data_IF_698113540391
#
_entry.id   IF_698113540391
#
_cell.length_a   1.000
_cell.length_b   1.000
_cell.length_c   1.000
_cell.angle_alpha   90.00
_cell.angle_beta   90.00
_cell.angle_gamma   90.00
#
_symmetry.space_group_name_H-M   'P 1'
#
loop_
_entity.id
_entity.type
_entity.pdbx_description
1 polymer ?
#
# COMPACT_ATOMS: atom_id res chain seq x y z
N UNK A 1 -27.31 32.24 -22.97
CA UNK A 1 -25.84 33.29 -22.01
C UNK A 1 -25.28 32.07 -20.96
N UNK A 2 -24.76 30.92 -21.75
CA UNK A 2 -24.38 30.06 -20.90
C UNK A 2 -22.93 29.45 -21.99
N UNK A 3 -22.81 29.82 -23.07
CA UNK A 3 -20.94 29.55 -23.34
C UNK A 3 -19.87 30.24 -23.30
N UNK A 4 -19.93 31.00 -22.01
CA UNK A 4 -19.29 32.10 -22.03
C UNK A 4 -18.16 31.42 -20.88
N UNK A 5 -18.85 30.80 -20.01
CA UNK A 5 -18.33 30.27 -18.40
C UNK A 5 -17.38 29.27 -18.38
N UNK A 6 -17.98 28.18 -19.80
CA UNK A 6 -17.11 27.17 -19.81
C UNK A 6 -15.84 27.37 -21.10
N UNK A 7 -15.57 28.31 -21.56
CA UNK A 7 -14.45 28.38 -21.91
C UNK A 7 -13.64 29.01 -21.34
N UNK A 8 -13.83 30.09 -20.19
CA UNK A 8 -13.50 30.40 -19.15
C UNK A 8 -12.75 29.19 -18.11
N UNK A 9 -13.36 28.16 -17.80
CA UNK A 9 -13.13 26.92 -16.72
C UNK A 9 -12.36 26.11 -17.91
N UNK A 10 -12.07 26.10 -19.37
CA UNK A 10 -10.82 25.16 -19.58
C UNK A 10 -10.00 25.69 -19.97
N UNK A 11 -9.92 27.10 -19.68
CA UNK A 11 -8.33 27.80 -19.75
C UNK A 11 -8.04 28.07 -18.27
N UNK A 12 -8.88 28.10 -17.52
CA UNK A 12 -8.11 27.97 -16.33
C UNK A 12 -7.48 26.44 -15.49
N UNK A 13 -8.26 25.58 -16.65
CA UNK A 13 -7.95 23.94 -16.10
C UNK A 13 -6.22 24.20 -17.51
N UNK A 14 -6.84 24.61 -18.29
CA UNK A 14 -5.20 24.68 -19.13
C UNK A 14 -3.80 25.19 -18.78
N UNK A 15 -4.58 26.34 -17.58
CA UNK A 15 -3.34 27.25 -17.45
C UNK A 15 -2.31 26.70 -16.18
N UNK A 16 -3.47 25.67 -15.20
CA UNK A 16 -2.72 24.77 -14.47
C UNK A 16 -2.01 23.62 -14.83
N UNK A 17 -2.15 23.29 -15.90
CA UNK A 17 -1.62 22.38 -15.98
C UNK A 17 -0.19 22.67 -16.79
N UNK A 18 -0.37 23.39 -17.81
CA UNK A 18 1.40 24.50 -17.71
C UNK A 18 2.16 24.92 -16.86
N UNK A 19 1.17 25.53 -15.75
CA UNK A 19 2.43 25.31 -14.50
C UNK A 19 2.83 24.11 -14.23
N UNK A 20 2.50 23.34 -14.18
CA UNK A 20 3.19 22.11 -13.22
C UNK A 20 3.89 21.12 -13.90
N UNK A 21 4.16 21.74 -14.89
CA UNK A 21 5.56 20.99 -16.25
C UNK A 21 6.91 21.54 -15.98
N UNK A 22 6.92 22.98 -15.74
CA UNK A 22 8.02 23.69 -15.91
C UNK A 22 9.06 23.36 -14.72
N UNK A 23 8.86 23.08 -13.65
CA UNK A 23 9.79 22.41 -12.09
C UNK A 23 9.98 21.13 -11.94
N UNK A 24 10.89 20.22 -13.36
CA UNK A 24 11.40 19.19 -13.18
C UNK A 24 13.07 19.62 -12.49
N UNK A 25 13.75 19.89 -11.28
CA UNK A 25 14.96 20.55 -11.16
C UNK A 25 16.21 18.95 -11.95
N UNK A 26 16.38 20.06 -12.98
CA UNK A 26 17.34 18.95 -14.16
C UNK A 26 18.44 18.33 -12.87
N UNK A 27 17.94 16.82 -13.20
CA UNK A 27 18.88 15.74 -12.48
C UNK A 27 20.60 15.78 -12.47
N UNK A 28 21.36 16.79 -13.00
CA UNK A 28 22.22 16.57 -12.59
C UNK A 28 22.58 17.57 -10.98
N UNK A 29 21.83 18.17 -10.85
CA UNK A 29 22.18 18.79 -9.48
C UNK A 29 21.67 17.78 -8.33
N UNK A 30 20.81 17.03 -8.51
CA UNK A 30 20.19 16.02 -8.15
C UNK A 30 21.17 14.77 -7.54
N UNK A 31 22.14 14.65 -8.68
CA UNK A 31 22.79 13.44 -8.82
C UNK A 31 24.40 13.98 -8.32
N UNK A 32 24.39 14.90 -7.83
CA UNK A 32 25.73 15.91 -7.09
C UNK A 32 25.51 15.54 -5.77
N UNK A 33 23.83 16.04 -5.35
CA UNK A 33 23.80 15.82 -3.99
C UNK A 33 23.67 14.63 -3.83
N UNK A 34 23.31 13.40 -5.00
CA UNK A 34 23.19 12.28 -4.01
C UNK A 34 25.10 11.48 -3.92
N UNK A 35 25.89 12.07 -5.04
CA UNK A 35 27.38 12.07 -4.43
C UNK A 35 27.76 12.68 -3.63
N UNK A 36 26.77 13.42 -2.72
CA UNK A 36 28.04 14.43 -1.69
C UNK A 36 27.14 13.99 -0.37
N UNK A 37 26.30 13.05 -0.25
CA UNK A 37 25.44 12.67 0.31
C UNK A 37 26.26 11.17 0.88
N UNK A 38 27.54 10.72 -0.06
CA UNK A 38 27.61 9.76 0.43
C UNK A 38 28.97 9.59 1.69
N UNK A 39 28.49 10.32 2.28
CA UNK A 39 28.92 10.20 4.18
C UNK A 39 28.81 8.83 4.52
N UNK A 40 28.63 7.78 4.57
CA UNK A 40 28.53 6.41 5.43
C UNK A 40 26.99 6.41 5.33
N UNK A 41 26.09 6.42 4.96
CA UNK A 41 24.81 5.79 4.92
C UNK A 41 25.31 4.29 6.01
N UNK A 42 25.97 4.35 6.98
CA UNK A 42 25.42 3.32 7.98
C UNK A 42 24.17 2.67 7.84
N UNK A 43 24.47 1.72 6.98
CA UNK A 43 22.95 0.76 6.92
C UNK A 43 22.41 0.74 8.39
N UNK A 44 21.83 0.88 9.41
CA UNK A 44 21.78 1.02 10.61
C UNK A 44 20.77 -0.69 10.39
N UNK A 45 21.50 -1.25 11.00
CA UNK A 45 20.76 -2.70 11.05
C UNK A 45 19.60 -2.45 12.06
N UNK A 46 18.47 -2.60 11.59
CA UNK A 46 17.49 -2.81 12.87
C UNK A 46 17.60 -4.19 13.44
N UNK A 47 18.01 -4.44 14.78
CA UNK A 47 18.26 -5.38 15.00
C UNK A 47 16.80 -5.97 15.35
N UNK A 48 16.49 -6.96 14.27
CA UNK A 48 15.40 -8.38 14.49
C UNK A 48 15.25 -8.33 16.18
N UNK A 49 13.73 -8.10 16.95
CA UNK A 49 13.78 -8.46 18.25
C UNK A 49 13.54 -10.26 18.16
N UNK A 50 14.39 -10.81 18.97
CA UNK A 50 14.14 -11.96 19.38
C UNK A 50 12.59 -12.76 19.45
N UNK A 51 12.09 -11.70 20.53
CA UNK A 51 10.64 -11.97 20.94
C UNK A 51 9.67 -11.79 19.25
N UNK A 52 8.74 -13.24 19.61
CA UNK A 52 7.78 -13.34 18.45
C UNK A 52 7.05 -12.50 18.89
N UNK A 53 6.85 -11.21 17.57
CA UNK A 53 5.49 -10.36 17.61
C UNK A 53 4.31 -11.44 18.17
N UNK A 54 3.27 -10.51 17.91
CA UNK A 54 1.82 -10.88 18.04
C UNK A 54 1.67 -11.81 16.35
N UNK A 55 1.84 -11.40 15.55
CA UNK A 55 2.08 -12.09 14.46
C UNK A 55 2.84 -13.11 14.23
N UNK A 56 3.65 -13.65 15.76
CA UNK A 56 3.76 -15.31 15.41
C UNK A 56 3.35 -16.43 16.93
N UNK A 57 2.01 -15.37 17.39
CA UNK A 57 1.83 -16.18 18.39
C UNK A 57 0.24 -16.77 17.87
N UNK A 58 -0.14 -17.35 16.98
CA UNK A 58 -0.96 -18.27 16.59
C UNK A 58 -0.68 -19.51 16.05
N UNK A 59 -1.81 -20.44 15.11
CA UNK A 59 -1.30 -21.85 14.49
C UNK A 59 -1.18 -21.09 12.81
N UNK A 60 -0.13 -21.54 12.27
CA UNK A 60 0.87 -21.41 11.37
C UNK A 60 -0.28 -21.21 9.95
N UNK A 61 -1.13 -22.08 10.01
CA UNK A 61 -2.12 -22.09 8.67
C UNK A 61 -3.18 -20.79 8.86
N UNK A 62 -3.50 -20.72 10.48
CA UNK A 62 -4.14 -19.01 10.70
C UNK A 62 -3.90 -17.71 10.25
N UNK A 63 -2.13 -17.84 10.90
CA UNK A 63 -1.84 -16.60 10.68
C UNK A 63 -1.16 -16.41 9.48
N UNK A 64 -1.28 -17.17 8.21
CA UNK A 64 -1.10 -16.77 6.35
C UNK A 64 -2.59 -17.00 6.13
N UNK A 65 -3.73 -17.18 6.44
CA UNK A 65 -5.00 -17.37 6.01
C UNK A 65 -5.13 -16.26 5.64
N UNK A 66 -5.29 -15.97 4.20
CA UNK A 66 -5.57 -14.57 3.34
C UNK A 66 -6.67 -13.51 4.06
N UNK A 67 -6.74 -12.52 3.99
CA UNK A 67 -7.76 -11.38 4.08
C UNK A 67 -7.83 -10.63 3.36
N UNK A 68 -8.40 -10.63 2.22
CA UNK A 68 -8.64 -9.65 1.13
C UNK A 68 -9.54 -8.14 1.84
N UNK A 69 -8.95 -7.66 2.52
CA UNK A 69 -9.53 -6.58 2.84
C UNK A 69 -9.93 -5.28 2.19
N UNK A 70 -9.42 -5.08 0.76
CA UNK A 70 -9.50 -4.51 -0.14
C UNK A 70 -11.27 -4.21 -0.40
N UNK A 71 -11.79 -5.69 -0.03
CA UNK A 71 -12.62 -6.12 -0.71
C UNK A 71 -13.63 -5.60 0.23
N UNK A 72 -13.83 -5.16 1.48
CA UNK A 72 -14.73 -3.99 2.33
C UNK A 72 -14.84 -2.75 1.80
N UNK A 73 -14.47 -2.44 0.96
CA UNK A 73 -15.26 -0.93 -0.20
C UNK A 73 -16.47 -1.24 -0.74
N UNK A 74 -16.53 -2.91 -0.73
CA UNK A 74 -17.92 -2.96 -1.59
C UNK A 74 -18.85 -4.45 -0.90
N UNK A 75 -18.41 -4.74 0.10
CA UNK A 75 -18.37 -5.64 1.01
C UNK A 75 -18.73 -5.25 2.32
N UNK A 76 -19.23 -6.01 3.97
CA UNK A 76 -19.10 -6.04 5.16
C UNK A 76 -17.86 -6.51 5.59
N UNK A 77 -17.51 -6.01 6.67
CA UNK A 77 -16.38 -7.13 7.52
C UNK A 77 -17.33 -8.23 8.20
N UNK A 78 -18.66 -8.63 8.19
CA UNK A 78 -19.34 -9.07 8.86
C UNK A 78 -19.22 -10.49 7.79
N UNK A 79 -19.19 -10.14 6.58
CA UNK A 79 -18.99 -11.41 6.07
C UNK A 79 -17.49 -12.34 5.25
N UNK A 80 -16.29 -11.57 6.66
CA UNK A 80 -15.25 -12.34 6.93
C UNK A 80 -15.46 -13.22 7.90
N UNK A 81 -14.47 -14.37 7.51
CA UNK A 81 -13.82 -15.56 8.64
C UNK A 81 -13.61 -14.25 9.72
N UNK A 82 -13.62 -15.42 11.35
CA UNK A 82 -13.66 -14.40 12.47
C UNK A 82 -12.42 -14.14 12.16
N UNK A 83 -11.66 -14.82 12.36
CA UNK A 83 -10.33 -13.99 12.36
C UNK A 83 -9.90 -13.18 11.67
N UNK A 84 -10.21 -12.75 10.65
CA UNK A 84 -9.77 -11.47 9.70
C UNK A 84 -11.05 -10.46 10.12
N UNK A 85 -12.22 -10.63 10.89
CA UNK A 85 -12.92 -9.72 11.62
C UNK A 85 -12.26 -9.09 12.95
N UNK A 86 -11.35 -10.00 13.64
CA UNK A 86 -10.83 -9.43 14.42
C UNK A 86 -9.21 -8.65 14.65
N UNK A 87 -8.43 -9.09 13.19
CA UNK A 87 -7.97 -8.18 12.82
C UNK A 87 -7.85 -6.87 12.71
N UNK A 88 -9.07 -6.71 11.90
CA UNK A 88 -9.49 -5.92 11.45
C UNK A 88 -9.93 -4.71 12.89
N UNK A 89 -10.78 -4.99 12.87
CA UNK A 89 -11.29 -3.96 14.36
C UNK A 89 -10.49 -4.08 15.48
N UNK A 90 -8.98 -4.58 15.41
CA UNK A 90 -8.24 -4.22 16.23
C UNK A 90 -6.95 -3.56 15.65
N UNK A 91 -6.82 -3.54 14.37
CA UNK A 91 -6.11 -2.80 13.86
C UNK A 91 -5.20 -1.37 13.79
N UNK A 92 -5.82 -0.20 14.77
CA UNK A 92 -4.79 0.68 15.07
C UNK A 92 -5.18 0.57 16.72
N UNK A 93 -5.02 -0.48 17.46
CA UNK A 93 -4.53 -0.48 19.35
C UNK A 93 -3.23 -0.23 19.51
N UNK A 94 -2.74 -1.03 18.60
CA UNK A 94 -1.09 -0.94 18.82
C UNK A 94 -0.48 -1.32 17.20
N UNK A 95 0.89 -0.89 17.69
CA UNK A 95 1.56 -1.45 16.50
C UNK A 95 1.65 -2.76 15.59
N UNK A 96 1.40 -3.85 16.77
CA UNK A 96 1.73 -4.84 16.78
C UNK A 96 0.63 -5.97 15.56
N UNK A 97 -0.80 -4.81 16.13
CA UNK A 97 -1.91 -5.15 15.37
C UNK A 97 -1.84 -4.61 14.18
N UNK A 98 -1.37 -3.54 13.92
CA UNK A 98 -1.40 -2.92 12.60
C UNK A 98 0.07 -3.50 11.32
N UNK A 99 0.51 -4.52 12.13
CA UNK A 99 1.84 -5.05 11.83
C UNK A 99 0.79 -6.76 10.93
N UNK A 100 0.31 -7.32 11.73
CA UNK A 100 -0.87 -8.17 11.45
C UNK A 100 -1.45 -7.68 10.35
N UNK A 101 -2.52 -6.83 10.72
CA UNK A 101 -3.43 -6.37 9.64
C UNK A 101 -2.76 -5.97 8.10
N UNK A 102 -1.35 -5.63 8.35
CA UNK A 102 -1.05 -5.46 7.19
C UNK A 102 -0.59 -6.94 6.53
N UNK A 103 0.16 -7.56 7.24
CA UNK A 103 0.53 -9.03 6.84
C UNK A 103 -0.93 -9.45 5.67
N UNK A 104 -1.41 -9.69 6.41
CA UNK A 104 -3.11 -10.29 6.04
C UNK A 104 -3.61 -9.20 4.67
N UNK A 105 -3.52 -8.21 4.69
CA UNK A 105 -3.85 -7.44 3.65
C UNK A 105 -2.95 -7.41 2.50
N UNK A 106 -1.85 -7.60 2.37
CA UNK A 106 -0.56 -7.57 1.58
C UNK A 106 -0.80 -9.68 1.66
N UNK A 107 -0.91 -10.81 2.15
CA UNK A 107 -1.11 -11.48 1.54
C UNK A 107 -2.42 -12.09 0.49
N UNK A 108 -3.36 -11.31 0.93
CA UNK A 108 -4.81 -11.59 0.26
C UNK A 108 -4.65 -11.36 -1.31
N UNK A 109 -4.10 -9.67 -1.25
CA UNK A 109 -3.50 -9.36 -2.36
C UNK A 109 -2.44 -10.31 -3.49
N UNK A 110 -1.57 -10.49 -3.06
CA UNK A 110 -0.47 -11.41 -3.61
C UNK A 110 -1.60 -12.84 -3.86
N UNK A 111 -1.86 -13.65 -3.12
CA UNK A 111 -2.52 -14.84 -2.93
C UNK A 111 -3.80 -14.59 -3.77
N UNK A 112 -4.18 -13.55 -3.85
CA UNK A 112 -5.43 -13.47 -5.31
C UNK A 112 -4.91 -12.87 -6.69
N UNK A 113 -4.02 -12.62 -6.43
CA UNK A 113 -2.92 -12.31 -8.15
C UNK A 113 -2.66 -13.16 -8.01
N UNK A 114 -2.32 -14.51 -7.63
CA UNK A 114 -1.35 -15.65 -7.83
C UNK A 114 -2.36 -16.49 -8.77
N UNK A 115 -3.41 -16.82 -7.60
CA UNK A 115 -4.72 -17.67 -7.99
C UNK A 115 -5.49 -17.02 -9.50
N UNK A 116 -5.41 -16.00 -9.59
CA UNK A 116 -6.22 -15.09 -10.82
C UNK A 116 -5.19 -15.95 -11.90
N UNK A 117 -3.70 -15.49 -12.10
CA UNK A 117 -2.94 -15.86 -12.83
C UNK A 117 -2.84 -17.60 -13.14
N UNK A 118 -3.05 -18.59 -11.71
CA UNK A 118 -3.42 -19.68 -12.19
C UNK A 118 -4.13 -20.39 -12.74
N UNK A 119 -5.53 -19.56 -12.56
CA UNK A 119 -6.77 -19.79 -13.27
C UNK A 119 -7.03 -19.71 -14.66
N UNK A 120 -6.25 -18.47 -15.07
CA UNK A 120 -6.30 -18.13 -16.69
C UNK A 120 -5.34 -18.59 -17.35
N UNK A 121 -4.31 -19.51 -16.94
CA UNK A 121 -2.80 -19.81 -17.93
C UNK A 121 -2.60 -21.44 -17.38
N UNK A 122 -2.95 -21.63 -16.41
CA UNK A 122 -2.45 -23.27 -16.18
C UNK A 122 -4.02 -24.36 -16.18
N UNK A 123 -4.80 -24.02 -15.78
CA UNK A 123 -5.98 -24.82 -15.62
C UNK A 123 -6.94 -24.59 -16.99
N UNK A 124 -6.87 -23.56 -17.93
CA UNK A 124 -7.75 -23.62 -18.93
C UNK A 124 -6.57 -24.52 -19.99
#
# INVERSE_FOLDING_TARGET
MRRCQTIQMMFLCLVMRVRVSHERPTSKRLLEQRLQADTIDVLRRIPRSDEPGPDAKGDLKLLHAPCEFDLIRYASINYFPSYCQSVYTNRHVNEDWYRLYRTYDTEGFVFGQFYERLQRYELD
#
